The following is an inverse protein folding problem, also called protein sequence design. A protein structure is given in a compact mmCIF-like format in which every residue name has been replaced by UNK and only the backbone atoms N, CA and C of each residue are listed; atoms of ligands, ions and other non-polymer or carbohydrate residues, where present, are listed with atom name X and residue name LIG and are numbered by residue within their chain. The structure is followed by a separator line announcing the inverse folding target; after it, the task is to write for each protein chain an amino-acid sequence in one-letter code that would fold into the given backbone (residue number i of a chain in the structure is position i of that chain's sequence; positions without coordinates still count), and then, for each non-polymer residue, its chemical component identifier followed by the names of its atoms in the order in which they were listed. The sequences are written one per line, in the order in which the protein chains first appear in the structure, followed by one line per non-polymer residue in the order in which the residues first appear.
data_IF_853127819626
#
_entry.id   IF_853127819626
#
_cell.length_a   1.000
_cell.length_b   1.000
_cell.length_c   1.000
_cell.angle_alpha   90.00
_cell.angle_beta   90.00
_cell.angle_gamma   90.00
#
_symmetry.space_group_name_H-M   'P 1'
#
loop_
_entity.id
_entity.type
_entity.pdbx_description
1 polymer ?
#
# COMPACT_ATOMS: atom_id res chain seq x y z
N UNK A 1 -5.23 12.17 7.91
CA UNK A 1 -4.75 12.20 6.86
C UNK A 1 -6.38 12.33 6.16
N UNK A 2 -6.61 12.97 5.11
CA UNK A 2 -8.02 13.48 3.98
C UNK A 2 -7.62 12.81 2.76
N UNK A 3 -8.32 12.21 1.84
CA UNK A 3 -8.66 11.78 0.70
C UNK A 3 -9.61 12.54 -0.05
N UNK A 4 -9.53 13.54 -1.26
CA UNK A 4 -10.52 14.00 -1.95
C UNK A 4 -11.02 13.13 -3.28
N UNK A 5 -12.55 13.15 -2.96
CA UNK A 5 -12.63 12.94 -4.48
C UNK A 5 -12.40 14.94 -5.18
N UNK A 6 -11.22 14.12 -6.66
CA UNK A 6 -10.68 15.29 -7.27
C UNK A 6 -11.07 15.24 -8.83
N UNK A 7 -12.05 15.92 -9.35
CA UNK A 7 -12.08 15.90 -10.79
C UNK A 7 -11.22 16.79 -11.73
N UNK A 8 -9.89 15.88 -11.44
CA UNK A 8 -9.12 15.80 -12.21
C UNK A 8 -8.41 14.55 -13.05
N UNK A 9 -8.27 14.46 -13.97
CA UNK A 9 -7.68 13.07 -14.42
C UNK A 9 -5.74 13.07 -14.27
N UNK A 10 -5.58 11.73 -13.22
CA UNK A 10 -4.10 11.85 -13.62
C UNK A 10 -4.22 10.42 -14.00
N UNK A 11 -2.82 9.90 -14.94
CA UNK A 11 -2.88 8.81 -15.66
C UNK A 11 -3.85 8.23 -16.35
N UNK A 12 -4.43 7.31 -16.43
CA UNK A 12 -5.48 6.59 -16.84
C UNK A 12 -6.75 7.06 -16.09
N UNK A 13 -7.25 7.80 -15.19
CA UNK A 13 -8.55 8.04 -14.36
C UNK A 13 -8.70 8.78 -13.67
N UNK A 14 -10.19 9.78 -13.78
CA UNK A 14 -10.54 10.38 -13.14
C UNK A 14 -10.52 10.43 -11.69
N UNK A 15 -10.08 11.61 -10.73
CA UNK A 15 -9.58 11.16 -9.48
C UNK A 15 -10.69 11.46 -8.41
N UNK A 16 -12.17 11.38 -9.31
CA UNK A 16 -13.20 11.51 -8.16
C UNK A 16 -13.62 10.18 -7.49
N UNK A 17 -14.15 10.04 -6.35
CA UNK A 17 -14.63 9.33 -5.48
C UNK A 17 -16.08 9.00 -5.76
N UNK A 18 -16.43 7.70 -5.16
CA UNK A 18 -17.37 6.94 -5.90
C UNK A 18 -18.24 6.45 -4.25
N UNK A 19 -19.40 6.46 -3.63
CA UNK A 19 -20.19 6.50 -2.35
C UNK A 19 -19.31 4.67 -2.41
N UNK A 20 -19.89 3.49 -3.78
CA UNK A 20 -19.09 2.45 -3.60
C UNK A 20 -17.86 2.34 -2.86
N UNK A 21 -16.72 3.48 -2.99
CA UNK A 21 -15.53 3.46 -2.98
C UNK A 21 -15.55 3.84 -1.26
N UNK A 22 -15.88 4.66 -0.59
CA UNK A 22 -15.57 4.90 0.13
C UNK A 22 -16.15 3.60 1.53
N UNK A 23 -16.88 3.61 1.21
CA UNK A 23 -17.92 2.09 1.17
C UNK A 23 -16.99 1.27 1.62
N UNK A 24 -16.31 1.01 0.83
CA UNK A 24 -15.22 -0.26 0.82
C UNK A 24 -14.15 -0.08 2.18
N UNK A 25 -13.49 1.11 2.28
CA UNK A 25 -12.90 1.71 3.44
C UNK A 25 -13.36 1.56 4.62
N UNK A 26 -14.79 1.96 4.58
CA UNK A 26 -15.55 1.41 6.17
C UNK A 26 -15.56 -0.10 6.40
N UNK A 27 -15.61 -0.93 5.26
CA UNK A 27 -15.98 -2.11 5.26
C UNK A 27 -14.66 -3.06 5.74
N UNK A 28 -13.50 -2.45 5.43
CA UNK A 28 -12.36 -3.02 5.55
C UNK A 28 -11.58 -2.73 7.30
N UNK A 29 -12.57 -1.14 7.65
CA UNK A 29 -11.97 -0.76 8.89
C UNK A 29 -12.84 -1.52 10.08
N UNK A 30 -14.45 -1.82 9.80
CA UNK A 30 -14.90 -3.02 10.64
C UNK A 30 -14.17 -3.85 10.55
N UNK A 31 -13.99 -4.77 9.58
CA UNK A 31 -13.06 -6.19 9.87
C UNK A 31 -12.09 -5.97 10.10
N UNK A 32 -11.11 -5.24 10.43
CA UNK A 32 -10.20 -4.75 11.13
C UNK A 32 -10.74 -4.88 12.67
N UNK A 33 -11.86 -4.87 13.71
CA UNK A 33 -12.35 -5.38 14.41
C UNK A 33 -12.11 -6.79 15.17
N UNK A 34 -12.28 -7.39 13.95
CA UNK A 34 -12.96 -8.72 14.16
C UNK A 34 -11.03 -9.83 14.93
N UNK A 35 -11.59 -10.69 15.26
CA UNK A 35 -10.32 -11.85 15.87
C UNK A 35 -9.89 -12.05 14.97
N UNK A 36 -10.60 -12.37 13.96
CA UNK A 36 -9.39 -12.99 12.89
C UNK A 36 -8.67 -11.66 11.88
N UNK A 37 -8.82 -10.46 12.07
CA UNK A 37 -8.27 -9.42 11.90
C UNK A 37 -6.84 -9.19 12.86
N UNK A 38 -6.89 -9.73 14.44
CA UNK A 38 -6.51 -9.63 15.29
C UNK A 38 -4.89 -10.38 15.40
N UNK A 39 -5.56 -11.94 14.87
CA UNK A 39 -4.35 -12.88 14.87
C UNK A 39 -3.90 -12.43 13.31
N UNK A 40 -3.95 -12.30 12.57
CA UNK A 40 -3.19 -11.68 11.70
C UNK A 40 -2.12 -10.49 11.85
N UNK A 41 -2.86 -9.02 12.34
CA UNK A 41 -1.94 -8.19 13.33
C UNK A 41 -0.82 -8.86 13.76
N UNK A 42 -1.13 -9.87 14.90
CA UNK A 42 -0.26 -9.89 15.85
C UNK A 42 0.60 -11.22 14.94
N UNK A 43 0.27 -11.81 14.12
CA UNK A 43 1.23 -12.16 13.55
C UNK A 43 2.40 -11.92 12.81
N UNK A 44 2.33 -10.67 12.07
CA UNK A 44 3.05 -9.48 11.63
C UNK A 44 2.41 -7.67 12.00
N UNK A 45 3.09 -7.83 13.69
CA UNK A 45 3.18 -6.36 13.88
C UNK A 45 3.94 -5.78 13.72
N UNK A 46 4.73 -5.86 12.53
CA UNK A 46 4.99 -4.14 11.91
C UNK A 46 4.24 -4.10 10.64
N UNK A 47 3.30 -4.91 9.82
CA UNK A 47 2.58 -4.93 9.16
C UNK A 47 0.94 -4.42 9.95
N UNK A 48 1.10 -2.87 9.32
CA UNK A 48 -0.04 -2.61 9.58
C UNK A 48 -1.09 -1.14 7.99
N UNK A 49 -2.01 -1.38 8.42
CA UNK A 49 -3.36 -0.89 7.72
C UNK A 49 -3.52 0.70 7.98
N UNK A 50 -3.39 1.18 7.26
CA UNK A 50 -4.12 2.95 7.35
C UNK A 50 -5.63 3.05 6.88
N UNK A 51 -6.85 2.49 8.04
CA UNK A 51 -7.65 2.26 7.72
C UNK A 51 -8.47 3.47 7.13
N UNK A 52 -9.12 3.66 6.27
CA UNK A 52 -10.30 4.70 6.01
C UNK A 52 -12.00 4.01 6.91
N UNK A 53 -11.38 4.69 7.88
CA UNK A 53 -12.60 4.56 8.76
C UNK A 53 -13.60 5.95 8.81
N UNK A 54 -13.83 6.86 7.94
CA UNK A 54 -14.66 8.04 7.71
C UNK A 54 -14.71 8.25 6.51
N UNK A 55 -16.07 8.95 6.17
CA UNK A 55 -15.93 9.57 4.95
C UNK A 55 -17.09 10.88 5.07
N UNK A 56 -17.23 11.99 4.30
CA UNK A 56 -17.95 12.41 4.36
C UNK A 56 -18.59 13.36 2.74
N UNK A 57 -19.80 13.85 2.27
CA UNK A 57 -20.21 14.65 1.23
C UNK A 57 -21.14 15.49 1.77
N UNK A 58 -21.52 16.06 0.49
CA UNK A 58 -22.40 17.49 0.38
C UNK A 58 -23.54 16.86 -0.29
N UNK A 59 -24.81 17.25 0.43
CA UNK A 59 -26.19 16.76 -0.04
C UNK A 59 -26.76 17.93 -1.05
N UNK A 60 -27.34 17.75 -2.30
CA UNK A 60 -28.09 18.85 -3.06
C UNK A 60 -29.45 18.64 -2.30
N UNK A 61 -30.20 19.49 -2.60
CA UNK A 61 -31.39 20.13 -1.95
C UNK A 61 -32.43 19.32 -2.21
N UNK A 62 -32.36 18.15 -3.12
CA UNK A 62 -33.09 16.93 -2.79
C UNK A 62 -32.74 15.66 -2.15
N UNK A 63 -31.22 16.00 -1.30
CA UNK A 63 -31.56 15.16 -0.54
C UNK A 63 -29.57 13.98 -1.27
N UNK A 64 -29.33 14.09 -2.49
CA UNK A 64 -28.59 13.59 -3.47
C UNK A 64 -27.04 13.12 -2.98
N UNK A 65 -26.56 12.43 -2.85
CA UNK A 65 -24.57 13.04 -2.38
C UNK A 65 -24.22 13.28 -3.48
N UNK A 66 -23.82 14.20 -3.28
CA UNK A 66 -22.61 15.15 -4.66
C UNK A 66 -20.91 14.40 -4.22
N UNK A 67 -20.91 13.34 -5.49
CA UNK A 67 -19.93 12.66 -5.27
C UNK A 67 -18.29 13.39 -5.76
N UNK A 68 -18.60 14.40 -6.37
CA UNK A 68 -17.65 15.38 -6.48
C UNK A 68 -17.38 16.21 -4.96
N UNK A 69 -18.15 16.34 -3.92
CA UNK A 69 -17.53 16.87 -2.72
C UNK A 69 -17.30 15.69 -2.07
N UNK A 70 -17.53 14.35 -2.19
CA UNK A 70 -17.04 13.10 -1.09
C UNK A 70 -15.14 13.46 -0.72
N UNK A 71 -14.99 13.17 0.46
CA UNK A 71 -13.83 12.85 1.06
C UNK A 71 -14.00 10.99 2.03
N UNK A 72 -13.14 11.17 1.80
CA UNK A 72 -12.31 10.05 3.27
C UNK A 72 -11.27 10.32 4.23
N UNK A 73 -11.27 10.09 5.50
CA UNK A 73 -10.38 10.34 6.42
C UNK A 73 -9.75 8.76 6.58
N UNK A 74 -8.59 9.03 6.79
CA UNK A 74 -7.49 7.96 6.54
C UNK A 74 -6.85 8.01 7.59
N UNK A 75 -6.75 7.68 8.56
CA UNK A 75 -6.15 6.86 10.49
C UNK A 75 -4.26 7.36 9.56
N UNK A 76 -3.49 8.74 10.23
CA UNK A 76 -2.89 9.16 10.16
C UNK A 76 -1.70 8.46 11.63
N UNK A 77 -1.26 7.20 11.34
CA UNK A 77 -0.28 6.20 11.66
C UNK A 77 1.03 6.88 11.77
N UNK A 78 1.54 8.07 11.40
CA UNK A 78 2.77 8.64 11.31
C UNK A 78 2.64 10.34 12.33
N UNK A 79 1.34 10.65 13.15
CA UNK A 79 1.24 11.60 13.59
C UNK A 79 2.43 11.77 14.75
N UNK A 80 2.32 10.83 15.46
CA UNK A 80 3.24 10.76 16.96
C UNK A 80 4.53 10.44 15.90
N UNK A 81 4.96 10.43 14.80
CA UNK A 81 6.35 9.86 14.88
C UNK A 81 6.95 10.50 13.18
N UNK A 82 6.65 11.90 12.96
CA UNK A 82 6.46 12.79 11.77
C UNK A 82 7.77 12.89 10.84
N UNK A 83 8.56 12.34 11.87
CA UNK A 83 9.93 12.00 11.33
C UNK A 83 10.67 10.74 11.15
N UNK A 84 9.60 10.08 11.13
CA UNK A 84 10.04 8.48 11.09
C UNK A 84 10.58 7.96 9.51
N UNK A 85 11.56 7.12 9.25
CA UNK A 85 12.02 7.05 7.90
C UNK A 85 11.02 5.62 7.17
N UNK A 86 9.99 6.66 7.07
CA UNK A 86 8.85 6.10 6.66
C UNK A 86 8.50 6.62 5.25
N UNK A 87 9.20 6.19 4.04
CA UNK A 87 9.20 6.60 2.76
C UNK A 87 8.17 5.51 1.64
N UNK A 88 7.35 6.51 0.92
CA UNK A 88 6.88 5.20 -0.05
C UNK A 88 7.87 4.99 -0.92
N UNK A 89 7.49 3.40 -1.22
CA UNK A 89 8.78 3.00 -2.24
C UNK A 89 8.54 3.17 -3.77
N UNK A 90 8.07 3.97 -4.09
CA UNK A 90 8.27 4.57 -5.80
C UNK A 90 9.00 5.60 -5.85
N UNK A 91 9.30 6.41 -4.70
CA UNK A 91 10.25 7.88 -4.63
C UNK A 91 11.05 7.16 -4.33
N UNK A 92 11.43 6.09 -3.82
CA UNK A 92 12.69 5.22 -4.03
C UNK A 92 13.36 4.52 -4.72
N UNK A 93 12.34 4.34 -5.66
CA UNK A 93 12.97 2.97 -6.68
C UNK A 93 12.88 4.23 -8.26
N UNK A 94 12.51 5.36 -8.03
CA UNK A 94 12.54 6.45 -9.24
C UNK A 94 13.89 6.51 -9.51
N UNK A 95 14.52 7.02 -10.60
CA UNK A 95 15.72 7.03 -11.36
C UNK A 95 15.81 8.68 -10.91
N UNK A 96 16.74 9.00 -10.55
CA UNK A 96 17.95 10.49 -9.69
C UNK A 96 17.10 11.71 -11.35
N UNK A 97 16.58 12.23 -11.23
CA UNK A 97 16.45 13.17 -12.59
C UNK A 97 17.87 13.97 -13.38
N UNK A 98 18.70 14.27 -11.96
CA UNK A 98 20.01 14.18 -12.57
C UNK A 98 21.21 13.18 -13.49
N UNK A 99 20.55 12.12 -13.49
CA UNK A 99 20.75 10.60 -13.95
C UNK A 99 22.06 10.53 -12.70
N UNK A 100 21.95 10.48 -11.27
CA UNK A 100 22.48 10.18 -10.14
C UNK A 100 22.23 9.01 -9.61
N UNK A 101 22.41 8.58 -8.18
CA UNK A 101 21.79 7.22 -7.37
C UNK A 101 20.50 7.66 -7.44
N UNK A 102 19.48 6.91 -6.98
CA UNK A 102 18.20 6.81 -7.17
C UNK A 102 18.78 6.83 -5.07
N UNK A 103 17.11 7.24 -4.89
CA UNK A 103 16.87 7.13 -3.06
C UNK A 103 16.74 5.84 -2.79
N UNK A 104 17.05 5.02 -2.95
CA UNK A 104 16.90 3.66 -2.44
C UNK A 104 18.82 3.24 -2.80
N UNK A 105 19.37 3.46 -3.89
CA UNK A 105 20.97 3.58 -3.97
C UNK A 105 21.56 4.33 -2.59
N UNK A 106 20.91 5.47 -2.17
CA UNK A 106 21.43 6.16 -1.26
C UNK A 106 20.65 5.65 -0.36
N UNK A 107 20.21 4.74 0.24
CA UNK A 107 19.58 4.17 1.22
C UNK A 107 20.43 3.01 1.97
N UNK A 108 21.06 2.26 0.74
CA UNK A 108 21.90 1.28 0.69
C UNK A 108 22.92 1.63 0.80
N UNK A 109 23.58 2.57 0.30
CA UNK A 109 24.87 2.79 0.28
C UNK A 109 25.20 3.65 1.89
N UNK A 110 23.97 4.23 2.51
CA UNK A 110 24.04 4.43 3.91
C UNK A 110 23.98 3.07 5.01
N UNK A 111 23.19 1.88 4.16
CA UNK A 111 23.31 0.80 5.21
C UNK A 111 24.89 0.17 4.84
N UNK A 112 25.57 0.12 4.12
CA UNK A 112 26.64 -0.18 3.98
C UNK A 112 27.64 0.50 5.15
N UNK A 113 27.38 1.47 4.80
CA UNK A 113 28.57 2.68 5.82
C UNK A 113 28.62 2.30 7.29
N UNK A 114 27.08 2.90 7.59
CA UNK A 114 26.35 2.18 8.62
C UNK A 114 27.06 0.78 9.57
N UNK A 115 26.93 -0.57 8.90
CA UNK A 115 27.52 -1.54 8.70
C UNK A 115 28.66 -2.00 9.10
N UNK A 116 29.58 -1.24 8.45
CA UNK A 116 30.83 -1.95 7.58
C UNK A 116 30.51 -2.82 6.43
N UNK A 117 29.69 -2.99 6.36
CA UNK A 117 29.51 -4.07 4.97
C UNK A 117 29.60 -3.71 3.67
N UNK A 118 30.21 -4.19 2.66
CA UNK A 118 30.28 -3.99 1.48
C UNK A 118 28.69 -3.57 0.73
N UNK A 119 28.84 -2.77 -0.38
CA UNK A 119 27.47 -2.02 -0.93
C UNK A 119 26.41 -3.35 -1.34
N UNK A 120 27.07 -4.30 -1.82
CA UNK A 120 26.43 -5.64 -2.27
C UNK A 120 25.90 -6.28 -1.20
N UNK A 121 26.26 -6.41 0.09
CA UNK A 121 25.92 -7.30 1.21
C UNK A 121 24.59 -6.31 1.77
N UNK A 122 24.72 -4.91 1.60
CA UNK A 122 23.63 -4.39 2.09
C UNK A 122 22.81 -3.68 1.44
N UNK A 123 22.64 -4.38 0.21
CA UNK A 123 21.56 -4.15 -0.99
C UNK A 123 20.86 -5.59 -0.81
N UNK A 124 21.68 -7.00 -0.60
CA UNK A 124 21.00 -8.63 -0.19
C UNK A 124 19.98 -8.49 0.95
N UNK A 125 21.28 -7.27 1.79
CA UNK A 125 20.15 -7.73 3.59
C UNK A 125 18.74 -6.62 3.46
N UNK A 126 19.26 -5.27 2.61
CA UNK A 126 18.01 -4.58 1.87
C UNK A 126 16.51 -5.60 1.69
N UNK A 127 16.90 -6.19 0.69
CA UNK A 127 16.16 -7.30 -0.33
C UNK A 127 15.60 -7.90 0.49
N UNK A 128 16.21 -8.51 1.21
CA UNK A 128 15.80 -9.84 2.13
C UNK A 128 14.58 -9.46 3.07
N UNK A 129 14.81 -7.54 3.71
CA UNK A 129 14.31 -7.26 4.72
C UNK A 129 13.11 -6.56 4.09
N UNK A 130 12.95 -6.39 2.48
CA UNK A 130 12.03 -6.07 1.70
C UNK A 130 10.61 -7.17 1.60
N UNK A 131 11.32 -8.45 1.22
CA UNK A 131 10.45 -9.71 1.04
C UNK A 131 9.79 -10.64 2.45
N UNK A 132 10.69 -10.13 3.69
CA UNK A 132 10.07 -10.43 4.93
C UNK A 132 9.18 -9.08 5.67
N UNK A 133 9.27 -8.22 5.30
CA UNK A 133 8.06 -7.32 6.03
C UNK A 133 7.24 -6.51 4.63
N UNK A 134 7.23 -6.90 3.65
CA UNK A 134 6.46 -6.10 2.66
C UNK A 134 6.04 -7.52 1.79
N UNK A 135 6.38 -8.37 1.26
CA UNK A 135 5.96 -9.51 0.69
C UNK A 135 5.27 -10.59 1.15
N UNK A 136 6.02 -10.93 2.53
CA UNK A 136 5.27 -12.20 3.19
C UNK A 136 4.47 -11.54 3.87
N UNK A 137 3.90 -10.61 4.43
CA UNK A 137 2.68 -10.25 5.15
C UNK A 137 1.05 -10.06 4.13
N UNK A 138 1.60 -9.32 3.01
CA UNK A 138 0.78 -9.27 1.60
C UNK A 138 0.89 -10.48 1.43
N UNK A 139 1.37 -11.36 1.04
CA UNK A 139 1.00 -13.05 0.01
C UNK A 139 0.21 -14.17 1.40
N UNK A 140 0.45 -13.62 2.85
CA UNK A 140 -0.17 -14.29 3.84
C UNK A 140 -1.16 -13.90 4.12
N UNK A 141 -1.68 -12.79 3.81
CA UNK A 141 -2.78 -11.94 3.77
C UNK A 141 -4.03 -12.75 3.46
N UNK A 142 -3.21 -12.60 2.04
CA UNK A 142 -4.08 -13.13 0.45
C UNK A 142 -4.31 -15.16 1.10
N UNK A 143 -3.19 -15.52 0.99
CA UNK A 143 -3.35 -17.08 0.99
C UNK A 143 -4.07 -17.66 2.62
N UNK A 144 -4.06 -17.08 3.36
CA UNK A 144 -4.52 -17.42 5.19
C UNK A 144 -5.88 -16.37 5.44
N UNK A 145 -5.51 -15.52 4.91
CA UNK A 145 -7.12 -14.83 5.35
C UNK A 145 -8.27 -14.26 4.84
N UNK A 146 -7.19 -14.76 3.25
CA UNK A 146 -8.52 -14.20 1.84
C UNK A 146 -8.37 -13.11 1.58
N UNK A 147 -7.49 -11.94 2.39
CA UNK A 147 -7.39 -10.39 1.93
C UNK A 147 -6.49 -10.37 0.89
N UNK A 148 -7.50 -9.72 0.12
CA UNK A 148 -5.88 -9.01 -1.03
C UNK A 148 -5.93 -7.45 -1.02
N UNK A 149 -4.77 -7.39 -0.93
CA UNK A 149 -4.24 -6.18 -0.90
C UNK A 149 -3.76 -5.83 -2.05
N UNK A 150 -4.40 -4.55 -3.14
CA UNK A 150 -3.58 -4.59 -4.36
C UNK A 150 -2.72 -3.27 -3.96
N UNK A 151 -1.38 -3.04 -3.17
CA UNK A 151 -0.67 -2.00 -3.61
C UNK A 151 0.32 -1.85 -4.80
N UNK A 152 0.16 -0.83 -5.52
CA UNK A 152 1.02 -0.32 -6.38
C UNK A 152 1.98 0.97 -5.80
N UNK A 153 2.95 0.59 -6.18
CA UNK A 153 3.68 1.74 -5.18
C UNK A 153 3.63 3.41 -5.55
N UNK A 154 2.68 3.53 -6.53
CA UNK A 154 2.24 4.45 -7.53
C UNK A 154 1.13 4.22 -7.76
N UNK A 155 0.35 3.42 -7.60
CA UNK A 155 -1.33 3.57 -8.34
C UNK A 155 -2.06 4.46 -8.06
N UNK A 156 -2.54 5.36 -9.10
CA UNK A 156 -3.27 5.76 -9.32
C UNK A 156 -4.21 5.16 -10.40
N UNK A 157 -5.32 4.38 -10.25
CA UNK A 157 -5.36 3.67 -11.56
C UNK A 157 -7.07 3.00 -11.55
N UNK A 158 -8.05 3.70 -12.32
CA UNK A 158 -9.17 3.18 -12.39
C UNK A 158 -9.46 1.60 -13.62
N UNK A 159 -10.87 1.44 -13.20
CA UNK A 159 -11.43 0.60 -14.40
C UNK A 159 -11.76 -0.48 -12.85
N UNK A 160 -13.17 -0.13 -12.73
CA UNK A 160 -14.40 -0.85 -11.73
C UNK A 160 -13.14 -2.00 -10.69
N UNK A 161 -12.31 -1.87 -10.27
CA UNK A 161 -11.92 -2.48 -8.91
C UNK A 161 -10.91 -1.10 -8.39
N UNK A 162 -11.84 -0.58 -7.74
CA UNK A 162 -11.03 1.00 -7.30
C UNK A 162 -10.83 0.80 -5.53
N UNK A 163 -9.78 0.69 -5.51
CA UNK A 163 -9.40 -0.04 -4.39
C UNK A 163 -7.90 0.54 -4.26
N UNK A 164 -8.12 1.89 -3.79
CA UNK A 164 -6.65 2.92 -3.06
C UNK A 164 -5.22 2.85 -3.20
N UNK A 165 -4.60 3.31 -3.50
CA UNK A 165 -3.10 3.65 -3.27
C UNK A 165 -2.02 2.69 -2.17
N UNK A 166 -2.10 1.39 -2.42
CA UNK A 166 -1.04 1.38 -1.24
C UNK A 166 0.86 1.42 -1.77
N UNK A 167 0.98 2.79 -0.61
CA UNK A 167 2.19 2.86 0.14
C UNK A 167 2.30 2.17 0.59
N UNK A 168 3.77 0.83 0.19
CA UNK A 168 4.41 0.08 1.24
C UNK A 168 5.69 1.58 1.59
N UNK A 169 5.74 1.62 2.75
CA UNK A 169 6.95 1.78 3.37
C UNK A 169 7.65 1.21 3.99
N UNK A 170 8.71 1.52 3.49
CA UNK A 170 10.11 0.48 3.61
C UNK A 170 10.84 1.59 4.78
N UNK A 171 11.15 1.08 6.34
CA UNK A 171 12.22 1.48 7.30
C UNK A 171 13.08 0.25 7.01
N UNK A 172 14.15 0.70 7.87
CA UNK A 172 15.77 -0.17 8.06
C UNK A 172 15.28 -1.14 9.35
N UNK A 173 16.20 -2.37 9.35
CA UNK A 173 15.97 -2.87 9.93
C UNK A 173 15.90 -2.90 11.72
N UNK A 174 15.67 -3.89 12.88
CA UNK A 174 15.08 -3.96 12.95
C UNK A 174 13.63 -3.50 14.25
N UNK A 175 12.77 -3.64 14.38
CA UNK A 175 11.82 -2.64 15.22
C UNK A 175 10.50 -1.80 14.68
N UNK A 176 10.30 -1.93 13.68
CA UNK A 176 9.97 -0.78 12.83
C UNK A 176 8.53 -1.17 11.67
N UNK A 177 7.86 -0.25 11.64
CA UNK A 177 6.66 -1.02 11.06
C UNK A 177 6.08 -0.05 9.87
N UNK A 178 5.61 -1.32 8.62
CA UNK A 178 4.86 -1.44 7.23
C UNK A 178 3.79 -0.85 6.91
N UNK A 179 3.92 0.40 6.76
CA UNK A 179 2.38 0.88 6.26
C UNK A 179 1.60 0.22 5.08
N UNK A 180 0.89 -0.08 4.75
CA UNK A 180 0.33 -0.35 3.60
C UNK A 180 -1.56 0.76 3.96
N UNK A 181 -2.08 1.30 2.78
CA UNK A 181 -2.86 1.86 2.51
C UNK A 181 -3.87 1.25 1.54
N UNK A 182 -4.61 0.37 1.64
CA UNK A 182 -5.24 -1.07 1.11
C UNK A 182 -6.56 -0.87 1.47
N UNK A 183 -7.62 -0.78 0.59
CA UNK A 183 -9.21 -1.42 0.59
C UNK A 183 -8.66 -3.05 0.53
N UNK A 184 -8.82 -3.54 1.49
CA UNK A 184 -9.07 -5.27 1.67
C UNK A 184 -10.12 -5.67 0.66
N UNK A 185 -9.84 -6.79 -0.27
CA UNK A 185 -11.00 -7.25 -0.64
C UNK A 185 -10.83 -8.60 -0.21
N UNK A 186 -12.11 -9.01 0.66
CA UNK A 186 -12.28 -10.70 0.85
C UNK A 186 -12.74 -11.58 0.23
N UNK A 187 -12.29 -12.86 -0.17
CA UNK A 187 -12.47 -14.03 -0.53
C UNK A 187 -13.44 -14.46 -0.12
N UNK A 188 -13.42 -14.40 1.16
CA UNK A 188 -14.15 -15.42 2.48
C UNK A 188 -15.05 -15.05 2.94
N UNK A 189 -15.76 -13.90 3.62
CA UNK A 189 -16.60 -13.90 4.20
C UNK A 189 -17.82 -14.47 4.17
N UNK A 190 -18.49 -15.46 4.87
CA UNK A 190 -19.59 -16.10 4.51
C UNK A 190 -20.66 -15.36 5.43
N UNK A 191 -20.61 -14.43 5.85
CA UNK A 191 -21.35 -13.50 7.15
C UNK A 191 -21.48 -12.41 6.71
N UNK A 192 -20.65 -11.58 5.91
CA UNK A 192 -21.26 -10.60 5.15
C UNK A 192 -21.69 -10.44 3.81
N UNK A 193 -22.85 -10.58 3.81
CA UNK A 193 -23.89 -10.38 2.70
C UNK A 193 -23.89 -8.62 1.94
N UNK A 194 -22.75 -9.18 1.16
CA UNK A 194 -22.95 -7.17 0.67
C UNK A 194 -21.07 -7.32 0.36
N UNK A 195 -20.36 -7.95 0.50
CA UNK A 195 -18.73 -7.05 -0.12
C UNK A 195 -18.29 -7.70 -1.74
N UNK A 196 -18.14 -6.60 -1.90
CA UNK A 196 -17.21 -6.70 -3.36
C UNK A 196 -16.29 -8.10 -3.11
N UNK A 197 -16.33 -9.36 -3.77
CA UNK A 197 -15.49 -10.05 -4.16
C UNK A 197 -14.94 -10.32 -5.18
N UNK A 198 -13.91 -10.07 -5.18
CA UNK A 198 -12.63 -10.53 -6.13
C UNK A 198 -12.78 -12.19 -6.29
N UNK A 199 -12.85 -12.04 -8.11
CA UNK A 199 -13.08 -13.52 -8.48
C UNK A 199 -11.54 -14.10 -8.23
N UNK A 200 -11.48 -15.69 -7.85
CA UNK A 200 -9.97 -16.11 -7.95
C UNK A 200 -8.96 -15.83 -9.11
N UNK A 201 -9.59 -15.88 -9.99
CA UNK A 201 -8.86 -15.44 -11.43
C UNK A 201 -8.21 -14.71 -11.58
N UNK A 202 -8.83 -12.89 -11.21
CA UNK A 202 -8.55 -11.92 -11.14
C UNK A 202 -7.72 -11.61 -9.74
N UNK A 203 -7.94 -12.56 -8.92
CA UNK A 203 -6.71 -11.95 -7.63
C UNK A 203 -5.44 -12.77 -7.90
N UNK A 204 -5.35 -13.45 -8.80
CA UNK A 204 -3.99 -14.71 -9.53
C UNK A 204 -3.35 -13.70 -10.53
N UNK A 205 -4.47 -13.00 -11.46
CA UNK A 205 -3.44 -11.76 -12.01
C UNK A 205 -2.75 -10.53 -11.44
N UNK A 206 -3.80 -9.93 -10.76
CA UNK A 206 -3.71 -8.79 -10.28
C UNK A 206 -2.66 -8.28 -9.10
N UNK A 207 -2.92 -9.67 -8.34
CA UNK A 207 -1.62 -9.24 -7.51
C UNK A 207 0.04 -9.70 -7.31
N UNK A 208 0.26 -10.76 -8.30
CA UNK A 208 1.70 -11.09 -8.84
C UNK A 208 1.93 -9.76 -9.47
N UNK A 209 0.85 -8.90 -10.57
CA UNK A 209 1.46 -7.75 -11.37
C UNK A 209 1.97 -6.18 -10.67
N UNK A 210 1.10 -6.18 -9.07
CA UNK A 210 1.14 -5.63 -8.13
C UNK A 210 2.48 -5.41 -7.21
N UNK A 211 2.60 -6.81 -7.08
CA UNK A 211 3.80 -6.98 -6.07
C UNK A 211 4.66 -7.37 -6.30
N UNK A 212 5.28 -8.11 -8.05
CA UNK A 212 6.19 -8.35 -8.07
C UNK A 212 6.57 -7.21 -9.24
N UNK A 213 5.90 -7.50 -10.20
CA UNK A 213 6.24 -6.33 -11.55
C UNK A 213 6.42 -4.97 -11.46
N UNK A 214 5.38 -4.29 -10.12
CA UNK A 214 5.10 -3.37 -10.43
C UNK A 214 6.04 -2.52 -9.14
N UNK A 215 6.27 -3.24 -8.41
CA UNK A 215 7.14 -3.31 -6.64
C UNK A 215 8.81 -3.63 -6.96
N UNK A 216 8.10 -4.95 -6.43
CA UNK A 216 9.97 -6.17 -6.68
C UNK A 216 11.11 -5.80 -7.84
N UNK A 217 10.36 -5.96 -8.79
CA UNK A 217 11.40 -5.37 -10.18
C UNK A 217 11.92 -4.29 -9.98
N UNK A 218 10.92 -2.89 -9.70
CA UNK A 218 11.32 -1.94 -9.45
C UNK A 218 12.63 -1.60 -8.73
N UNK A 219 12.29 -2.58 -6.95
CA UNK A 219 13.91 -2.43 -6.07
C UNK A 219 14.84 -3.16 -6.75
N UNK A 220 14.63 -4.32 -7.15
CA UNK A 220 15.76 -5.31 -7.88
C UNK A 220 16.56 -4.69 -9.07
N UNK A 221 15.83 -3.70 -10.08
CA UNK A 221 16.37 -2.88 -11.04
C UNK A 221 17.72 -1.54 -10.84
N UNK A 222 17.17 -1.57 -9.34
CA UNK A 222 17.52 0.07 -8.89
C UNK A 222 18.77 -0.43 -7.32
N UNK A 223 18.79 -2.08 -7.35
CA UNK A 223 19.63 -2.45 -6.09
C UNK A 223 21.19 -3.15 -7.27
N UNK A 224 20.58 -3.19 -8.47
CA UNK A 224 21.66 -4.49 -9.02
C UNK A 224 22.70 -3.11 -9.30
N UNK A 225 24.31 -3.39 -8.87
CA UNK A 225 25.54 -2.67 -9.33
C UNK A 225 25.04 -2.22 -10.27
N UNK A 226 25.51 -0.85 -11.28
CA UNK A 226 25.52 -0.51 -12.71
C UNK A 226 26.76 -1.22 -13.18
N UNK A 227 26.69 -2.28 -13.80
CA UNK A 227 28.19 -2.83 -14.81
C UNK A 227 28.90 -1.39 -15.62
N UNK A 228 29.64 -1.22 -15.04
CA UNK A 228 30.99 -0.06 -16.02
C UNK A 228 31.23 -0.58 -17.30
#
# INVERSE_FOLDING_TARGET
MIKFSLSVRLTNSVRTLSVKEVKRGMRLARLAQTDRWQTMQARFPTFRVMQEDGWAGLRDLHGNIMEESLFALRENLLVEQPQSQTNVLVSLTQSAPDGGDSLLVAAVNRLSSRLGITPKQAAHAWVEAYCQQVLKPLFTAEADYGLVFTGSPAKHSGGDAAGSAGRAYLPRLPGQRLYAACCGLARHDRRSTGGERLHPRTASALLPYYLLVNSTFAVTARSAPRAG
#
